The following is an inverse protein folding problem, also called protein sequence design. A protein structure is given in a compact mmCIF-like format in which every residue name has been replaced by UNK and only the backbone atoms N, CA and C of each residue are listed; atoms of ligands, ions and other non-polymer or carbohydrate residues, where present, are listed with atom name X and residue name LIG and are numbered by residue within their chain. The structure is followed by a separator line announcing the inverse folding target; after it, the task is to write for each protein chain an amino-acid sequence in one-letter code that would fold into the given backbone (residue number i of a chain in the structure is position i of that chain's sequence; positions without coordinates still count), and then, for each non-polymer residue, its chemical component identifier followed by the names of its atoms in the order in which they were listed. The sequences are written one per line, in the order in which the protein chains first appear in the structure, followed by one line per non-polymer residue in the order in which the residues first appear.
data_IF_755255356547
#
_entry.id   IF_755255356547
#
_cell.length_a   1.000
_cell.length_b   1.000
_cell.length_c   1.000
_cell.angle_alpha   90.00
_cell.angle_beta   90.00
_cell.angle_gamma   90.00
#
_symmetry.space_group_name_H-M   'P 1'
#
loop_
_entity.id
_entity.type
_entity.pdbx_description
1 polymer ?
#
# COMPACT_ATOMS: atom_id res chain seq x y z
N UNK A 1 -10.53 -8.50 37.85
CA UNK A 1 -11.52 -7.88 37.19
C UNK A 1 -11.79 -8.74 35.95
N UNK A 2 -12.69 -9.80 35.66
CA UNK A 2 -12.98 -10.34 34.00
C UNK A 2 -13.24 -9.58 33.08
N UNK A 3 -12.45 -9.25 32.34
CA UNK A 3 -12.72 -8.34 31.19
C UNK A 3 -13.24 -9.57 30.04
N UNK A 4 -14.21 -9.00 29.21
CA UNK A 4 -14.69 -9.34 27.83
C UNK A 4 -14.33 -8.53 26.85
N UNK A 5 -13.85 -9.36 25.29
CA UNK A 5 -13.96 -8.20 24.60
C UNK A 5 -15.24 -8.22 23.46
N UNK A 6 -15.63 -6.92 23.47
CA UNK A 6 -17.42 -6.80 22.66
C UNK A 6 -16.78 -6.02 21.66
N UNK A 7 -17.66 -6.06 20.77
CA UNK A 7 -17.92 -5.12 19.73
C UNK A 7 -18.94 -3.68 19.90
N UNK A 8 -18.68 -2.17 19.76
CA UNK A 8 -19.35 -1.00 20.21
C UNK A 8 -20.36 -1.57 18.76
N UNK A 9 -21.79 -1.49 19.09
CA UNK A 9 -23.16 -1.73 18.03
C UNK A 9 -22.72 -0.39 17.28
N UNK A 10 -22.90 0.57 17.94
CA UNK A 10 -22.64 2.10 17.02
C UNK A 10 -21.55 2.14 15.72
N UNK A 11 -20.76 1.94 16.34
CA UNK A 11 -19.37 2.36 15.59
C UNK A 11 -18.52 1.14 14.99
N UNK A 12 -18.88 -0.27 15.63
CA UNK A 12 -18.34 -1.08 15.22
C UNK A 12 -16.82 -1.36 16.06
N UNK A 13 -16.27 -0.40 16.63
CA UNK A 13 -14.77 -0.81 17.25
C UNK A 13 -14.67 -2.21 18.60
N UNK A 14 -14.01 -2.91 17.68
CA UNK A 14 -13.53 -3.20 19.54
C UNK A 14 -13.06 -2.98 20.67
N UNK A 15 -13.44 -3.38 21.95
CA UNK A 15 -12.59 -2.83 23.47
C UNK A 15 -12.70 -4.33 23.93
N UNK A 16 -12.16 -4.01 24.78
CA UNK A 16 -12.28 -4.92 26.37
C UNK A 16 -12.36 -4.18 27.50
N UNK A 17 -13.62 -4.59 27.92
CA UNK A 17 -14.63 -3.96 29.23
C UNK A 17 -14.73 -4.64 30.20
N UNK A 18 -15.32 -4.24 30.73
CA UNK A 18 -15.36 -5.11 32.59
C UNK A 18 -16.63 -6.02 32.42
N UNK A 19 -16.74 -7.00 32.85
CA UNK A 19 -17.90 -8.30 32.75
C UNK A 19 -19.10 -8.02 33.47
N UNK A 20 -18.73 -7.10 34.69
CA UNK A 20 -19.56 -7.03 35.81
C UNK A 20 -20.66 -5.54 35.34
N UNK A 21 -20.35 -4.61 34.75
CA UNK A 21 -21.49 -3.60 34.07
C UNK A 21 -22.13 -3.87 33.26
N UNK A 22 -23.48 -3.28 33.43
CA UNK A 22 -24.52 -3.54 32.44
C UNK A 22 -24.88 -2.68 31.62
N UNK A 23 -24.02 -1.35 32.09
CA UNK A 23 -23.92 -0.26 31.03
C UNK A 23 -22.75 0.36 30.91
N UNK A 24 -22.13 0.45 29.92
CA UNK A 24 -20.59 1.20 29.50
C UNK A 24 -20.79 2.39 28.59
N UNK A 25 -19.51 3.32 28.84
CA UNK A 25 -19.79 4.54 27.35
C UNK A 25 -18.61 3.65 26.20
N UNK A 26 -19.08 3.39 25.12
CA UNK A 26 -17.92 3.32 24.32
C UNK A 26 -16.72 4.97 24.03
N UNK A 27 -15.71 4.07 24.31
CA UNK A 27 -14.05 5.37 24.03
C UNK A 27 -14.20 5.65 22.70
N UNK A 28 -14.51 5.70 22.06
CA UNK A 28 -14.42 5.56 20.40
C UNK A 28 -15.75 6.43 19.88
N UNK A 29 -16.51 6.22 20.83
CA UNK A 29 -18.02 6.99 19.57
C UNK A 29 -18.78 7.69 20.84
N UNK A 30 -18.39 7.61 22.16
CA UNK A 30 -19.00 8.23 23.07
C UNK A 30 -20.37 8.01 23.59
N UNK A 31 -21.07 6.93 22.88
CA UNK A 31 -22.72 6.39 23.19
C UNK A 31 -22.39 5.10 23.85
N UNK A 32 -23.82 5.29 24.86
CA UNK A 32 -24.15 3.99 26.29
C UNK A 32 -23.75 2.36 25.14
N UNK A 33 -23.27 1.76 25.69
CA UNK A 33 -23.58 -0.09 25.22
C UNK A 33 -24.17 -0.05 26.54
N UNK A 34 -25.33 -1.23 26.29
CA UNK A 34 -25.67 -2.06 26.90
C UNK A 34 -25.51 -3.54 27.08
N UNK A 35 -24.88 -4.14 27.97
CA UNK A 35 -24.87 -5.21 28.45
C UNK A 35 -25.76 -6.32 28.83
N UNK A 36 -26.20 -7.09 27.94
CA UNK A 36 -27.26 -8.12 28.43
C UNK A 36 -26.23 -9.41 28.39
N UNK A 37 -25.94 -10.06 29.33
CA UNK A 37 -25.34 -11.12 29.79
C UNK A 37 -24.63 -11.56 28.57
N UNK A 38 -23.06 -10.23 28.49
CA UNK A 38 -22.05 -10.44 27.51
C UNK A 38 -22.32 -10.45 26.22
N UNK A 39 -23.50 -10.10 25.91
CA UNK A 39 -24.21 -9.97 24.05
C UNK A 39 -24.61 -8.25 24.10
N UNK A 40 -24.46 -7.89 23.23
CA UNK A 40 -24.66 -6.34 22.85
C UNK A 40 -26.28 -6.17 22.17
N UNK A 41 -27.71 -5.84 22.45
CA UNK A 41 -28.57 -5.54 21.84
C UNK A 41 -28.87 -4.68 21.21
N UNK A 42 -28.92 -4.49 20.25
CA UNK A 42 -29.69 -3.59 19.27
C UNK A 42 -30.68 -3.50 18.62
N UNK A 43 -31.54 -2.61 18.84
CA UNK A 43 -32.56 -2.44 18.07
C UNK A 43 -32.94 -1.92 16.57
N UNK A 44 -34.44 -2.20 16.42
CA UNK A 44 -34.62 -1.75 15.18
C UNK A 44 -34.27 -0.55 14.34
N UNK A 45 -33.43 0.28 14.73
CA UNK A 45 -33.12 1.60 14.24
C UNK A 45 -31.92 1.72 13.32
N UNK A 46 -31.59 0.45 12.89
CA UNK A 46 -30.08 0.80 12.04
C UNK A 46 -30.41 1.30 10.79
N UNK A 47 -31.28 1.39 9.88
CA UNK A 47 -31.76 1.97 8.56
C UNK A 47 -31.34 3.48 8.67
N UNK A 48 -31.90 4.29 9.63
CA UNK A 48 -32.07 5.58 10.05
C UNK A 48 -30.48 6.19 10.88
N UNK A 49 -29.80 5.21 11.07
CA UNK A 49 -28.58 5.30 11.72
C UNK A 49 -27.28 5.14 10.46
N UNK A 50 -28.08 4.32 9.40
CA UNK A 50 -26.61 4.27 8.41
C UNK A 50 -26.73 5.61 7.67
N UNK A 51 -28.65 6.09 7.44
CA UNK A 51 -28.42 6.99 6.56
C UNK A 51 -27.81 8.51 7.33
N UNK A 52 -27.72 8.42 8.19
CA UNK A 52 -27.35 9.74 9.13
C UNK A 52 -25.65 9.67 9.06
N UNK A 53 -25.36 8.25 8.90
CA UNK A 53 -23.85 8.30 8.63
C UNK A 53 -23.13 8.30 7.49
N UNK A 54 -24.18 8.03 6.53
CA UNK A 54 -23.68 8.57 5.08
C UNK A 54 -24.34 9.64 4.99
N UNK A 55 -24.97 10.08 5.58
CA UNK A 55 -24.62 11.85 5.38
C UNK A 55 -23.91 12.76 5.85
N UNK A 56 -23.29 12.13 7.19
CA UNK A 56 -21.59 12.90 7.95
C UNK A 56 -20.95 12.67 6.78
N UNK A 57 -20.60 11.35 6.14
CA UNK A 57 -19.40 10.68 5.76
C UNK A 57 -19.51 11.91 4.29
N UNK A 58 -20.64 12.01 3.28
CA UNK A 58 -20.53 13.13 2.09
C UNK A 58 -19.89 14.35 2.86
N UNK A 59 -20.69 14.94 3.73
CA UNK A 59 -20.15 15.94 4.46
C UNK A 59 -18.50 16.10 4.59
N UNK A 60 -18.00 15.07 4.54
CA UNK A 60 -16.73 15.21 4.60
C UNK A 60 -15.99 14.85 3.78
N UNK A 61 -16.42 14.79 2.36
CA UNK A 61 -16.26 14.13 1.33
C UNK A 61 -16.15 15.60 0.44
N UNK A 62 -15.00 16.29 0.84
CA UNK A 62 -14.26 17.43 -0.33
C UNK A 62 -13.02 17.64 -0.46
N UNK A 63 -12.34 19.04 -1.41
CA UNK A 63 -11.13 18.60 -2.24
C UNK A 63 -9.86 18.58 -0.72
N UNK A 64 -9.83 18.71 0.51
CA UNK A 64 -9.48 18.24 2.00
C UNK A 64 -8.83 16.39 1.69
N UNK A 65 -9.89 16.24 1.36
CA UNK A 65 -9.66 14.50 1.68
C UNK A 65 -8.39 14.23 0.06
N UNK A 66 -8.07 15.00 -0.10
CA UNK A 66 -6.92 14.96 -1.39
C UNK A 66 -5.89 15.97 -0.97
N UNK A 67 -6.06 16.70 0.16
CA UNK A 67 -4.45 17.98 0.71
C UNK A 67 -3.48 17.24 0.29
N UNK A 68 -2.29 18.02 -0.10
CA UNK A 68 -1.28 17.34 -0.43
C UNK A 68 -0.78 15.94 -1.47
N UNK A 69 -2.20 15.59 -2.19
CA UNK A 69 -1.94 14.54 -2.98
C UNK A 69 -0.68 14.17 -4.17
N UNK A 70 -0.14 15.36 -4.50
CA UNK A 70 1.19 15.58 -5.07
C UNK A 70 2.68 15.32 -4.37
N UNK A 71 2.48 16.04 -3.27
CA UNK A 71 3.36 15.61 -2.19
C UNK A 71 3.53 14.53 -1.98
N UNK A 72 2.50 13.84 -1.33
CA UNK A 72 2.16 12.66 -0.71
C UNK A 72 2.09 11.63 -1.68
N UNK A 73 2.37 11.76 -3.07
CA UNK A 73 2.62 11.16 -4.28
C UNK A 73 4.16 10.67 -4.51
N UNK A 74 4.66 12.09 -4.87
CA UNK A 74 6.20 11.91 -4.81
C UNK A 74 7.10 11.40 -3.34
N UNK A 75 6.43 11.52 -2.24
CA UNK A 75 7.44 11.18 -1.14
C UNK A 75 6.32 9.55 -0.91
N UNK A 76 5.76 9.02 -1.92
CA UNK A 76 5.57 7.26 -1.71
C UNK A 76 6.97 6.61 -1.67
N UNK A 77 7.46 5.98 -0.90
CA UNK A 77 8.55 5.55 -0.33
C UNK A 77 8.52 4.18 0.51
N UNK A 78 9.26 3.19 0.57
CA UNK A 78 9.25 2.33 2.05
C UNK A 78 9.21 3.45 2.90
N UNK A 79 10.37 4.01 2.96
CA UNK A 79 10.67 4.89 4.13
C UNK A 79 9.89 5.54 4.73
N UNK A 80 8.75 6.20 3.87
CA UNK A 80 7.90 7.17 4.28
C UNK A 80 6.42 6.77 4.15
N UNK A 81 5.70 6.07 3.51
CA UNK A 81 4.46 5.48 3.30
C UNK A 81 3.90 5.48 4.53
N UNK A 82 3.90 4.66 5.45
CA UNK A 82 3.47 3.80 6.52
C UNK A 82 3.28 5.50 7.59
N UNK A 83 4.05 6.20 7.55
CA UNK A 83 3.67 7.35 8.78
C UNK A 83 2.73 8.28 7.60
N UNK A 84 3.05 8.61 6.56
CA UNK A 84 2.38 9.32 5.65
C UNK A 84 0.69 8.72 5.40
N UNK A 85 0.53 7.41 5.46
CA UNK A 85 -0.56 6.25 5.37
C UNK A 85 -1.54 6.67 6.80
N UNK A 86 -0.33 6.41 7.89
CA UNK A 86 -1.01 6.61 9.26
C UNK A 86 -1.56 8.10 9.63
N UNK A 87 -0.99 9.00 8.78
CA UNK A 87 -1.20 10.63 9.07
C UNK A 87 -2.28 10.98 8.04
N UNK A 88 -2.35 10.51 7.31
CA UNK A 88 -3.80 10.33 6.43
C UNK A 88 -4.78 9.49 6.74
N UNK A 89 -4.95 8.49 7.43
CA UNK A 89 -5.80 8.06 8.21
C UNK A 89 -6.55 8.66 8.82
N UNK A 90 -5.49 9.36 10.24
CA UNK A 90 -5.94 10.58 11.17
C UNK A 90 -6.54 11.48 10.96
N UNK A 91 -6.20 12.18 9.69
CA UNK A 91 -6.87 13.40 9.08
C UNK A 91 -7.73 13.29 8.79
N UNK A 92 -8.43 12.18 8.43
CA UNK A 92 -9.85 11.62 7.86
C UNK A 92 -10.23 10.77 8.45
N UNK A 93 -9.94 10.66 10.03
CA UNK A 93 -10.70 9.43 10.35
C UNK A 93 -11.99 9.99 10.48
N UNK A 94 -12.93 11.33 10.62
CA UNK A 94 -14.32 11.10 11.10
C UNK A 94 -15.33 10.59 9.79
N UNK A 95 -13.97 10.80 8.57
CA UNK A 95 -14.98 10.28 7.16
C UNK A 95 -15.35 8.64 6.90
N UNK A 96 -13.93 8.31 7.24
CA UNK A 96 -13.51 6.55 7.72
C UNK A 96 -14.22 5.93 8.70
N UNK A 97 -14.59 6.65 9.57
CA UNK A 97 -15.61 6.72 10.89
C UNK A 97 -17.16 6.29 10.42
N UNK A 98 -17.13 7.49 9.36
CA UNK A 98 -18.66 7.47 8.98
C UNK A 98 -19.41 7.09 8.16
N UNK A 99 -18.20 6.30 6.94
CA UNK A 99 -18.38 5.29 6.34
C UNK A 99 -18.42 3.84 6.65
N UNK A 100 -17.67 3.82 7.78
CA UNK A 100 -17.85 2.14 8.36
C UNK A 100 -19.33 2.28 9.08
N UNK A 101 -19.76 3.05 10.03
CA UNK A 101 -20.94 3.34 10.72
C UNK A 101 -22.02 3.13 9.37
N UNK A 102 -21.58 3.59 8.64
CA UNK A 102 -23.25 3.71 7.57
C UNK A 102 -22.89 2.09 6.89
N UNK A 103 -22.10 1.13 6.65
CA UNK A 103 -21.96 0.39 6.10
C UNK A 103 -21.94 -0.92 6.91
N UNK A 104 -22.23 -0.76 8.39
CA UNK A 104 -22.32 -1.50 9.30
C UNK A 104 -24.19 -1.82 9.31
N UNK A 105 -24.25 -0.43 9.49
CA UNK A 105 -26.12 -1.01 9.95
C UNK A 105 -27.06 -1.01 9.04
N UNK A 106 -25.91 -0.67 7.40
CA UNK A 106 -27.03 -0.77 6.14
C UNK A 106 -27.95 -1.94 5.82
N UNK A 107 -28.88 -2.43 5.53
CA UNK A 107 -29.14 -3.44 4.51
C UNK A 107 -28.71 -3.90 3.08
N UNK A 108 -28.84 -4.30 2.59
CA UNK A 108 -28.28 -4.39 1.16
C UNK A 108 -28.82 -3.79 0.02
N UNK A 109 -30.40 -3.15 0.61
CA UNK A 109 -30.54 -2.06 -0.63
C UNK A 109 -29.69 -0.76 -0.26
N UNK A 110 -29.80 0.15 1.13
CA UNK A 110 -28.92 1.13 1.49
C UNK A 110 -27.60 0.60 1.23
N UNK A 111 -26.87 -0.41 1.36
CA UNK A 111 -25.20 -0.77 1.01
C UNK A 111 -25.33 -0.20 -0.77
N UNK A 112 -26.03 -0.44 -1.54
CA UNK A 112 -25.83 -0.52 -2.89
C UNK A 112 -26.26 1.07 -3.13
N UNK A 113 -27.23 1.91 -2.50
CA UNK A 113 -26.74 3.74 -2.73
C UNK A 113 -25.95 4.46 -1.74
N UNK A 114 -25.18 3.24 -0.34
CA UNK A 114 -24.15 4.41 -0.14
C UNK A 114 -23.19 4.17 -1.24
N UNK A 115 -22.87 3.14 -1.92
CA UNK A 115 -21.78 2.95 -2.69
C UNK A 115 -21.77 3.83 -4.20
N UNK A 116 -23.17 3.79 -4.41
CA UNK A 116 -23.35 5.15 -5.41
C UNK A 116 -22.84 6.06 -5.35
N UNK A 117 -23.65 6.70 -3.59
CA UNK A 117 -23.22 7.82 -3.63
C UNK A 117 -21.99 8.29 -2.88
N UNK A 118 -21.33 7.40 -2.27
CA UNK A 118 -19.54 7.71 -2.10
C UNK A 118 -18.80 7.83 -3.61
N UNK A 119 -19.72 6.81 -4.35
CA UNK A 119 -18.45 6.55 -5.73
C UNK A 119 -18.95 7.91 -6.71
N UNK A 120 -20.09 8.68 -6.75
CA UNK A 120 -20.34 9.43 -7.60
C UNK A 120 -19.70 10.51 -6.83
N UNK A 121 -19.73 10.75 -4.99
CA UNK A 121 -18.65 12.07 -5.19
C UNK A 121 -17.43 12.16 -5.29
N UNK A 122 -16.50 11.10 -5.37
CA UNK A 122 -15.35 10.86 -5.68
C UNK A 122 -15.10 11.37 -7.30
N UNK A 123 -16.16 10.95 -8.05
CA UNK A 123 -16.08 11.17 -9.13
C UNK A 123 -16.32 13.06 -9.64
N UNK A 124 -17.15 13.12 -8.54
CA UNK A 124 -17.34 14.85 -9.01
C UNK A 124 -16.37 15.61 -8.66
N UNK A 125 -15.53 15.04 -7.29
CA UNK A 125 -14.05 16.09 -7.30
C UNK A 125 -13.18 15.72 -7.92
N UNK A 126 -12.68 14.47 -8.75
CA UNK A 126 -12.23 14.92 -9.95
C UNK A 126 -12.52 15.50 -11.36
N UNK A 127 -13.90 15.04 -11.65
CA UNK A 127 -14.34 15.88 -12.86
C UNK A 127 -14.04 17.34 -12.57
N UNK A 128 -14.10 18.54 -11.41
CA UNK A 128 -13.99 19.47 -10.41
C UNK A 128 -12.45 19.74 -11.10
N UNK A 129 -11.85 18.56 -10.35
CA UNK A 129 -10.16 18.80 -10.23
C UNK A 129 -9.35 18.90 -11.73
N UNK A 130 -10.00 18.36 -12.84
CA UNK A 130 -9.53 18.32 -14.25
C UNK A 130 -10.27 19.68 -14.62
N UNK A 131 -11.26 20.50 -14.68
CA UNK A 131 -12.01 21.25 -14.92
C UNK A 131 -11.41 22.62 -14.82
N UNK A 132 -10.55 22.42 -13.63
CA UNK A 132 -9.92 23.58 -13.10
C UNK A 132 -8.60 23.74 -13.94
N UNK A 133 -7.89 22.46 -14.14
CA UNK A 133 -6.85 22.77 -15.12
C UNK A 133 -6.77 22.60 -16.72
N UNK A 134 -6.57 24.00 -17.68
CA UNK A 134 -7.32 24.35 -18.76
C UNK A 134 -5.99 23.39 -19.54
N UNK A 135 -4.77 22.81 -19.27
CA UNK A 135 -3.35 22.06 -20.28
C UNK A 135 -3.68 20.67 -20.00
N UNK A 136 -4.14 20.62 -21.40
CA UNK A 136 -4.42 19.10 -21.56
C UNK A 136 -3.23 18.12 -21.08
N UNK A 137 -1.90 18.83 -20.91
CA UNK A 137 -0.65 17.62 -20.54
C UNK A 137 -0.65 17.87 -18.80
N UNK A 138 -0.84 18.89 -18.41
CA UNK A 138 -1.14 19.17 -17.09
C UNK A 138 -2.09 18.41 -16.26
N UNK A 139 -3.52 18.39 -17.17
CA UNK A 139 -4.84 17.67 -16.77
C UNK A 139 -4.44 16.02 -16.94
N UNK A 140 -3.71 15.39 -17.98
CA UNK A 140 -3.15 13.89 -17.81
C UNK A 140 -2.17 13.63 -16.53
N UNK A 141 -1.03 14.50 -15.97
CA UNK A 141 -0.41 14.28 -14.89
C UNK A 141 -1.25 14.53 -13.60
N UNK A 142 -1.77 15.51 -13.63
CA UNK A 142 -2.98 15.57 -12.05
C UNK A 142 -3.80 14.17 -12.51
N UNK A 143 -4.58 13.66 -13.26
CA UNK A 143 -5.56 12.69 -13.53
C UNK A 143 -4.51 11.11 -12.76
N UNK A 144 -3.10 11.06 -13.64
CA UNK A 144 -2.12 9.89 -12.49
C UNK A 144 -1.67 10.06 -11.36
N UNK A 145 -1.77 11.34 -10.96
CA UNK A 145 -1.39 11.82 -9.37
C UNK A 145 -2.69 11.17 -9.05
N UNK A 146 -3.96 11.66 -9.28
CA UNK A 146 -4.91 11.21 -8.28
C UNK A 146 -5.28 9.73 -8.57
N UNK A 147 -5.11 9.12 -9.67
CA UNK A 147 -5.48 7.51 -9.84
C UNK A 147 -4.47 6.98 -8.82
N UNK A 148 -3.36 6.99 -8.78
CA UNK A 148 -1.70 6.52 -7.62
C UNK A 148 -2.15 6.72 -6.38
N UNK A 149 -3.26 8.34 -5.88
CA UNK A 149 -3.85 8.66 -4.69
C UNK A 149 -4.53 7.79 -3.81
N UNK A 150 -5.22 7.32 -5.17
CA UNK A 150 -6.94 6.68 -5.01
C UNK A 150 -6.15 5.19 -4.35
N UNK A 151 -5.32 4.74 -5.27
CA UNK A 151 -4.86 3.36 -5.19
C UNK A 151 -3.88 3.28 -3.81
N UNK A 152 -3.09 4.34 -3.22
CA UNK A 152 -2.24 4.12 -2.44
C UNK A 152 -2.49 4.58 -0.99
N UNK A 153 -3.80 5.65 -0.70
CA UNK A 153 -3.92 6.23 0.19
C UNK A 153 -6.10 5.67 0.48
N UNK A 154 -6.33 6.45 -0.55
CA UNK A 154 -7.80 6.61 -0.20
C UNK A 154 -8.57 4.60 -0.25
N UNK A 155 -8.56 3.98 -1.57
CA UNK A 155 -8.66 2.69 -1.03
C UNK A 155 -8.28 1.82 -0.14
N UNK A 156 -7.19 2.08 0.01
CA UNK A 156 -6.65 0.85 1.22
C UNK A 156 -6.78 1.64 2.62
N UNK A 157 -7.27 2.75 2.85
CA UNK A 157 -7.54 3.02 4.11
C UNK A 157 -9.22 3.23 3.99
N UNK A 158 -9.74 2.50 3.12
CA UNK A 158 -11.22 1.96 3.14
C UNK A 158 -11.39 0.40 3.57
N UNK A 159 -10.25 0.01 3.11
CA UNK A 159 -10.15 -1.56 3.14
C UNK A 159 -9.84 -1.79 4.43
N UNK A 160 -9.19 -0.94 5.77
CA UNK A 160 -8.94 -1.09 6.58
C UNK A 160 -10.02 -1.01 7.62
N UNK A 161 -11.68 -0.12 7.10
CA UNK A 161 -12.47 -0.70 7.84
C UNK A 161 -13.00 -2.08 8.15
N UNK A 162 -12.42 -3.10 7.83
CA UNK A 162 -12.76 -4.61 8.23
C UNK A 162 -13.73 -5.06 8.20
N UNK A 163 -14.86 -4.37 7.34
CA UNK A 163 -16.49 -5.13 6.77
C UNK A 163 -16.31 -5.52 5.24
N UNK A 164 -16.33 -6.84 4.86
CA UNK A 164 -16.82 -7.36 3.56
C UNK A 164 -17.18 -6.09 2.46
N UNK A 165 -18.67 -5.31 3.17
CA UNK A 165 -19.09 -4.32 2.36
C UNK A 165 -18.26 -3.02 2.22
N UNK A 166 -16.94 -3.08 2.59
CA UNK A 166 -15.88 -1.90 2.60
C UNK A 166 -15.21 -2.38 1.40
N UNK A 167 -14.43 -3.94 1.41
CA UNK A 167 -14.30 -4.00 -0.16
C UNK A 167 -14.97 -4.20 -1.50
N UNK A 168 -16.51 -4.25 -1.09
CA UNK A 168 -17.27 -4.40 -2.16
C UNK A 168 -17.28 -2.81 -2.74
N UNK A 169 -17.48 -2.00 -1.94
CA UNK A 169 -17.44 -0.40 -1.71
C UNK A 169 -15.92 -0.51 -3.13
N UNK A 170 -14.59 -0.52 -2.49
CA UNK A 170 -13.60 -0.31 -3.08
C UNK A 170 -13.75 -1.00 -4.67
N UNK A 171 -14.11 -1.94 -4.55
CA UNK A 171 -14.06 -2.58 -6.05
C UNK A 171 -15.32 -1.60 -6.95
N UNK A 172 -16.45 -1.60 -6.32
CA UNK A 172 -17.46 -0.50 -6.82
C UNK A 172 -16.72 0.69 -7.07
N UNK A 173 -15.68 1.71 -6.64
CA UNK A 173 -15.30 2.43 -6.93
C UNK A 173 -14.17 2.41 -7.88
N UNK A 174 -13.46 1.64 -7.39
CA UNK A 174 -12.51 0.81 -8.78
C UNK A 174 -13.16 0.91 -10.18
N UNK A 175 -14.09 0.06 -10.23
CA UNK A 175 -15.16 -0.15 -11.75
C UNK A 175 -15.04 1.13 -12.00
N UNK A 176 -16.47 2.06 -11.75
CA UNK A 176 -16.98 3.27 -11.76
C UNK A 176 -15.84 4.49 -12.32
N UNK A 177 -14.62 4.40 -11.67
CA UNK A 177 -13.99 5.34 -11.44
C UNK A 177 -12.79 4.93 -12.91
N UNK A 178 -12.84 3.75 -13.44
CA UNK A 178 -12.21 3.37 -14.52
C UNK A 178 -13.15 3.15 -16.05
N UNK A 179 -14.12 3.20 -15.34
CA UNK A 179 -15.05 3.83 -16.95
C UNK A 179 -15.23 5.26 -16.60
N UNK A 180 -15.48 6.13 -15.73
CA UNK A 180 -15.33 7.35 -15.76
C UNK A 180 -14.24 8.18 -16.22
N UNK A 181 -13.07 7.65 -16.53
CA UNK A 181 -11.85 8.23 -16.70
C UNK A 181 -11.13 7.47 -17.59
N UNK A 182 -10.72 8.00 -18.81
CA UNK A 182 -10.10 7.64 -19.49
C UNK A 182 -8.80 7.08 -19.19
N UNK A 183 -7.95 6.12 -19.21
CA UNK A 183 -6.63 4.97 -18.50
C UNK A 183 -6.84 5.60 -17.01
N UNK A 184 -7.93 5.18 -16.69
CA UNK A 184 -7.99 5.29 -15.30
C UNK A 184 -8.42 4.07 -14.68
N UNK A 185 -8.00 2.96 -14.96
CA UNK A 185 -8.28 1.23 -14.44
C UNK A 185 -7.36 1.20 -12.94
N UNK A 186 -7.73 1.51 -11.92
CA UNK A 186 -7.20 1.30 -11.00
C UNK A 186 -7.33 -0.09 -10.57
N UNK A 187 -6.75 -0.24 -9.13
CA UNK A 187 -7.22 -1.80 -8.60
C UNK A 187 -6.82 -1.22 -7.22
N UNK A 188 -7.83 -1.85 -6.62
CA UNK A 188 -8.00 -2.03 -4.61
C UNK A 188 -6.97 -3.19 -4.29
N UNK A 189 -5.62 -2.31 -3.54
CA UNK A 189 -4.91 -2.99 -2.90
C UNK A 189 -4.68 -2.67 -1.16
N UNK A 190 -4.56 -3.65 -0.44
CA UNK A 190 -4.73 -3.44 1.13
C UNK A 190 -3.24 -2.75 1.67
N UNK A 191 -2.96 -2.40 3.04
CA UNK A 191 -1.86 -1.54 2.88
C UNK A 191 -0.19 -2.24 3.11
N UNK A 192 -1.03 -3.86 3.99
CA UNK A 192 -0.01 -4.88 3.79
C UNK A 192 0.85 -5.21 2.28
N UNK A 193 -0.45 -5.20 1.53
CA UNK A 193 -0.05 -5.80 0.07
C UNK A 193 0.65 -4.74 -0.42
N UNK A 194 0.47 -3.34 -0.48
CA UNK A 194 0.93 -2.60 -0.67
C UNK A 194 3.11 -2.05 -0.37
N UNK A 195 3.12 -2.72 1.20
CA UNK A 195 4.29 -2.49 1.73
C UNK A 195 4.55 -3.60 1.70
N UNK A 196 4.27 -5.07 1.19
CA UNK A 196 4.86 -6.18 0.74
C UNK A 196 5.35 -5.98 -1.17
N UNK A 197 4.75 -5.02 -1.48
CA UNK A 197 5.13 -3.98 -2.54
C UNK A 197 6.51 -3.49 -3.00
N UNK A 198 7.04 -2.77 -2.08
CA UNK A 198 8.24 -1.99 -1.55
C UNK A 198 8.94 -3.40 -1.91
N UNK A 199 8.77 -4.46 -1.04
CA UNK A 199 9.46 -5.25 -0.72
C UNK A 199 9.36 -6.51 -1.77
N UNK A 200 9.04 -5.97 -3.01
CA UNK A 200 9.33 -6.65 -4.37
C UNK A 200 10.79 -6.11 -5.15
N UNK A 201 11.39 -6.68 -4.26
CA UNK A 201 12.82 -6.74 -4.24
C UNK A 201 13.54 -6.44 -5.86
N UNK A 202 13.57 -5.12 -6.24
CA UNK A 202 14.42 -4.60 -6.96
C UNK A 202 16.21 -5.51 -7.17
N UNK A 203 16.86 -5.97 -7.58
CA UNK A 203 18.16 -6.38 -8.08
C UNK A 203 18.70 -4.51 -8.44
N UNK A 204 19.01 -3.84 -7.72
CA UNK A 204 19.87 -2.63 -8.03
C UNK A 204 20.80 -2.50 -8.40
N UNK A 205 22.11 -3.42 -8.13
CA UNK A 205 23.51 -3.81 -8.99
C UNK A 205 23.06 -4.31 -10.12
N UNK A 206 22.24 -5.39 -9.99
CA UNK A 206 22.56 -6.57 -11.27
C UNK A 206 21.70 -5.46 -12.56
N UNK A 207 20.39 -4.85 -11.88
CA UNK A 207 19.81 -4.33 -13.22
C UNK A 207 20.80 -3.01 -13.82
N UNK A 208 21.33 -2.11 -12.63
CA UNK A 208 22.41 -1.34 -13.20
C UNK A 208 23.38 -2.15 -14.45
N UNK A 209 23.72 -2.95 -13.94
CA UNK A 209 24.87 -3.95 -14.85
C UNK A 209 24.48 -3.82 -15.85
N UNK A 210 23.10 -4.74 -16.24
CA UNK A 210 22.58 -5.05 -17.36
C UNK A 210 22.12 -3.92 -18.20
N UNK A 211 21.59 -2.66 -17.42
CA UNK A 211 21.30 -1.92 -17.89
C UNK A 211 22.92 -1.09 -18.74
N UNK A 212 23.57 -1.07 -17.94
CA UNK A 212 25.15 -0.44 -18.41
C UNK A 212 25.60 -1.23 -19.53
N UNK A 213 25.18 -2.46 -20.08
CA UNK A 213 25.97 -3.31 -20.79
C UNK A 213 24.61 -3.20 -22.18
N UNK A 214 23.86 -2.57 -22.18
CA UNK A 214 22.94 -2.31 -22.92
C UNK A 214 21.86 -3.86 -23.52
N UNK A 215 21.87 -4.87 -22.20
CA UNK A 215 20.76 -6.03 -22.25
C UNK A 215 19.64 -5.46 -22.05
N UNK A 216 19.07 -4.14 -21.68
CA UNK A 216 17.54 -3.62 -21.26
C UNK A 216 17.79 -4.43 -19.65
N UNK A 217 16.55 -4.02 -19.04
CA UNK A 217 16.04 -3.87 -17.53
C UNK A 217 15.16 -4.99 -17.63
N UNK A 218 14.87 -6.13 -18.28
CA UNK A 218 14.34 -7.46 -18.24
C UNK A 218 14.84 -8.69 -19.05
N UNK A 219 16.14 -8.62 -19.25
CA UNK A 219 17.00 -10.09 -19.18
C UNK A 219 16.81 -10.66 -19.09
N UNK A 220 17.25 -12.09 -19.28
CA UNK A 220 17.09 -13.16 -18.96
C UNK A 220 18.02 -13.57 -17.65
N UNK A 221 19.23 -13.23 -17.86
CA UNK A 221 19.84 -12.70 -16.38
C UNK A 221 20.07 -12.47 -15.32
N UNK A 222 18.95 -11.01 -15.32
CA UNK A 222 18.37 -10.92 -14.08
C UNK A 222 16.95 -11.23 -13.84
N UNK A 223 16.23 -12.43 -14.56
CA UNK A 223 15.39 -13.11 -14.48
C UNK A 223 15.76 -13.60 -13.35
N UNK A 224 16.91 -15.00 -13.82
CA UNK A 224 17.40 -15.54 -13.19
C UNK A 224 18.14 -15.60 -11.82
N UNK A 225 18.59 -14.28 -12.08
CA UNK A 225 18.80 -14.45 -10.93
C UNK A 225 18.39 -13.62 -9.71
N UNK A 226 17.13 -12.90 -10.11
CA UNK A 226 15.92 -12.09 -9.24
C UNK A 226 15.03 -13.94 -8.73
N UNK A 227 15.09 -14.94 -10.10
CA UNK A 227 13.82 -15.94 -8.95
C UNK A 227 15.42 -16.50 -8.14
N UNK A 228 16.70 -16.71 -8.37
CA UNK A 228 17.12 -17.29 -7.52
C UNK A 228 17.29 -16.68 -6.05
N UNK A 229 17.17 -15.36 -6.25
CA UNK A 229 17.32 -14.36 -4.42
C UNK A 229 16.28 -14.80 -3.98
N UNK A 230 15.05 -14.76 -4.90
CA UNK A 230 13.48 -14.64 -3.98
C UNK A 230 13.42 -15.83 -3.78
N UNK A 231 13.29 -16.95 -4.59
CA UNK A 231 13.13 -18.62 -4.11
C UNK A 231 13.91 -19.39 -3.44
N UNK A 232 15.21 -19.52 -4.07
CA UNK A 232 16.18 -20.22 -3.34
C UNK A 232 16.75 -19.24 -1.96
N UNK A 233 17.66 -18.29 -2.06
CA UNK A 233 17.93 -17.41 -1.09
C UNK A 233 17.35 -17.12 0.20
N UNK A 234 15.99 -16.62 0.11
CA UNK A 234 15.04 -16.17 0.77
C UNK A 234 14.41 -17.32 1.58
N UNK A 235 14.56 -18.34 1.24
CA UNK A 235 14.86 -19.43 2.20
C UNK A 235 15.36 -20.24 3.14
N UNK A 236 16.66 -19.59 3.00
CA UNK A 236 18.00 -19.42 3.75
C UNK A 236 17.78 -19.21 4.89
N UNK A 237 18.40 -20.00 5.98
CA UNK A 237 18.43 -19.38 7.32
C UNK A 237 19.03 -17.90 7.56
N UNK A 238 19.97 -17.45 6.97
CA UNK A 238 20.26 -16.18 6.95
C UNK A 238 20.22 -15.56 5.33
N UNK A 239 19.43 -16.10 4.63
CA UNK A 239 18.90 -15.23 3.64
C UNK A 239 18.03 -13.98 3.73
N UNK A 240 17.31 -13.86 4.67
CA UNK A 240 16.51 -12.51 4.66
C UNK A 240 17.18 -11.06 5.11
N UNK A 241 18.34 -11.61 6.26
CA UNK A 241 18.96 -11.02 6.33
C UNK A 241 20.22 -10.34 5.31
N UNK A 242 20.87 -11.05 5.05
CA UNK A 242 21.66 -11.02 3.90
C UNK A 242 20.86 -9.89 2.64
N UNK A 243 19.71 -10.59 2.61
CA UNK A 243 18.55 -9.78 1.46
C UNK A 243 18.73 -8.49 1.82
N UNK A 244 18.21 -8.16 3.02
CA UNK A 244 17.82 -6.78 3.44
C UNK A 244 19.09 -6.03 3.69
N UNK A 245 20.16 -6.75 3.91
CA UNK A 245 21.78 -5.79 4.28
C UNK A 245 21.90 -5.06 2.50
N UNK A 246 21.63 -6.12 1.29
CA UNK A 246 21.68 -5.87 0.28
C UNK A 246 20.52 -4.75 -0.49
N UNK A 247 19.43 -4.98 -0.09
CA UNK A 247 18.70 -3.95 -0.42
C UNK A 247 19.09 -2.04 0.24
N UNK A 248 20.02 -2.25 1.74
CA UNK A 248 20.08 -0.87 2.02
C UNK A 248 20.96 -0.19 1.41
N UNK A 249 22.30 -1.07 1.16
CA UNK A 249 23.26 -0.64 0.42
C UNK A 249 23.53 -0.47 -0.51
N UNK A 250 22.28 -1.10 -1.67
CA UNK A 250 22.79 -1.65 -2.93
C UNK A 250 22.55 -0.05 -3.78
N UNK A 251 21.24 0.36 -3.89
CA UNK A 251 20.84 1.92 -4.21
C UNK A 251 21.88 2.82 -3.95
N UNK A 252 22.97 2.89 -3.00
CA UNK A 252 24.06 4.10 -2.68
C UNK A 252 24.93 3.37 -3.33
N UNK A 253 25.27 2.18 -3.38
CA UNK A 253 26.38 1.59 -4.57
C UNK A 253 26.27 2.16 -6.11
N UNK A 254 25.14 1.60 -6.71
CA UNK A 254 25.14 2.27 -7.92
C UNK A 254 24.92 3.77 -8.50
N UNK A 255 24.44 4.30 -7.09
CA UNK A 255 24.39 5.86 -7.77
C UNK A 255 26.53 6.61 -7.23
N UNK A 256 27.06 5.84 -6.34
CA UNK A 256 28.34 5.69 -6.63
C UNK A 256 28.87 5.61 -7.87
N UNK A 257 28.82 4.75 -8.15
CA UNK A 257 29.40 3.55 -9.53
C UNK A 257 29.23 4.87 -10.69
N UNK A 258 27.99 5.10 -10.66
CA UNK A 258 27.45 5.98 -11.77
C UNK A 258 27.67 7.70 -12.06
N UNK A 259 28.53 7.82 -10.84
CA UNK A 259 29.47 9.28 -10.84
C UNK A 259 30.78 9.03 -11.15
N UNK A 260 30.88 7.58 -11.20
CA UNK A 260 32.38 7.72 -11.57
C UNK A 260 32.90 7.73 -12.99
N UNK A 261 33.65 8.26 -13.35
CA UNK A 261 33.99 7.88 -14.97
C UNK A 261 34.53 6.86 -15.38
N UNK A 262 34.45 5.43 -14.91
CA UNK A 262 34.98 4.35 -15.87
C UNK A 262 33.82 3.30 -15.18
N UNK A 263 33.05 4.20 -14.58
CA UNK A 263 31.22 3.51 -14.72
C UNK A 263 31.18 2.21 -15.53
N UNK A 264 31.47 2.34 -16.97
CA UNK A 264 31.09 1.05 -17.34
C UNK A 264 32.63 -0.25 -17.57
N UNK A 265 33.52 -0.19 -17.51
CA UNK A 265 34.48 -0.88 -16.53
C UNK A 265 34.32 -1.64 -15.78
N UNK A 266 33.42 -0.86 -14.37
CA UNK A 266 33.21 -1.43 -13.08
C UNK A 266 32.06 -1.97 -13.51
N UNK A 267 31.19 -1.94 -14.43
CA UNK A 267 29.66 -2.67 -14.28
C UNK A 267 29.93 -4.16 -15.48
N UNK A 268 31.53 -4.24 -16.03
CA UNK A 268 32.19 -5.03 -16.96
C UNK A 268 32.21 -5.99 -16.25
N UNK A 269 33.26 -5.38 -15.21
CA UNK A 269 33.69 -6.12 -14.43
C UNK A 269 32.89 -6.80 -13.27
N UNK A 270 31.98 -6.30 -12.49
CA UNK A 270 30.90 -6.86 -12.08
C UNK A 270 30.03 -8.28 -12.92
N UNK A 271 29.82 -7.75 -13.94
CA UNK A 271 29.21 -8.62 -15.20
C UNK A 271 29.83 -10.23 -15.28
N UNK A 272 31.38 -9.96 -15.58
CA UNK A 272 32.33 -10.92 -15.78
C UNK A 272 32.74 -11.81 -14.90
N UNK A 273 33.14 -11.12 -13.49
CA UNK A 273 33.47 -11.78 -12.79
C UNK A 273 32.05 -12.35 -11.26
N UNK A 274 31.29 -11.92 -11.66
CA UNK A 274 29.93 -12.25 -10.22
C UNK A 274 28.72 -12.08 -10.90
N UNK A 275 28.11 -11.69 -11.87
CA UNK A 275 26.61 -12.24 -12.70
C UNK A 275 26.81 -13.26 -13.27
N UNK A 276 27.64 -13.17 -14.31
CA UNK A 276 27.72 -14.23 -15.47
C UNK A 276 28.34 -15.48 -15.09
N UNK A 277 29.20 -15.66 -13.44
CA UNK A 277 29.23 -17.00 -12.96
C UNK A 277 28.03 -17.03 -11.90
N UNK A 278 27.68 -16.39 -11.18
CA UNK A 278 26.46 -16.98 -10.91
C UNK A 278 24.66 -17.33 -11.97
N UNK A 279 24.83 -16.35 -12.79
CA UNK A 279 23.72 -17.13 -13.91
C UNK A 279 24.10 -18.72 -14.59
N UNK A 280 25.42 -18.99 -14.35
CA UNK A 280 25.76 -20.25 -14.83
C UNK A 280 25.33 -21.48 -14.10
N UNK A 281 25.99 -20.71 -12.99
CA UNK A 281 25.65 -21.60 -11.31
C UNK A 281 24.19 -22.18 -11.49
N UNK A 282 23.57 -20.96 -10.93
CA UNK A 282 21.91 -21.02 -11.50
C UNK A 282 21.71 -22.43 -12.73
N UNK A 283 21.97 -22.05 -13.82
CA UNK A 283 21.43 -22.93 -14.98
C UNK A 283 22.26 -24.41 -14.73
N UNK A 284 23.13 -24.47 -13.78
CA UNK A 284 23.94 -25.43 -13.63
C UNK A 284 23.60 -25.98 -12.21
N UNK A 285 22.44 -25.63 -11.55
CA UNK A 285 21.69 -26.30 -10.49
C UNK A 285 22.54 -26.14 -9.16
N UNK A 286 23.21 -25.62 -9.58
CA UNK A 286 24.81 -25.09 -8.42
C UNK A 286 24.24 -23.59 -7.25
N UNK A 287 23.34 -24.37 -6.83
CA UNK A 287 22.64 -23.15 -6.00
C UNK A 287 23.84 -22.37 -4.86
N UNK A 288 24.39 -23.26 -4.17
CA UNK A 288 25.42 -22.73 -3.12
C UNK A 288 26.14 -21.92 -3.63
N UNK A 289 27.07 -22.44 -4.70
CA UNK A 289 28.07 -21.49 -5.49
C UNK A 289 27.19 -20.31 -5.68
N UNK A 290 26.19 -19.73 -6.66
CA UNK A 290 25.61 -18.82 -6.30
C UNK A 290 25.82 -17.76 -5.23
N UNK A 291 25.09 -18.49 -4.19
CA UNK A 291 25.20 -17.81 -2.78
C UNK A 291 26.29 -17.32 -2.60
N UNK A 292 27.38 -18.02 -2.56
CA UNK A 292 28.75 -17.50 -2.32
C UNK A 292 29.11 -16.38 -3.57
N UNK A 293 29.12 -17.05 -4.83
CA UNK A 293 29.50 -15.31 -5.54
C UNK A 293 28.54 -13.92 -5.26
N UNK A 294 27.17 -14.49 -5.21
CA UNK A 294 25.94 -13.06 -4.65
C UNK A 294 26.70 -12.71 -3.05
N UNK A 295 27.15 -12.86 -2.17
CA UNK A 295 27.77 -12.59 -1.07
C UNK A 295 28.99 -11.90 -1.17
N UNK A 296 30.15 -12.78 -2.05
CA UNK A 296 31.71 -12.16 -1.88
C UNK A 296 30.99 -10.58 -3.27
N UNK A 297 30.60 -10.44 -3.73
CA UNK A 297 30.16 -9.74 -4.84
C UNK A 297 29.70 -8.26 -3.88
N UNK A 298 28.55 -8.74 -2.91
CA UNK A 298 27.81 -7.36 -2.14
C UNK A 298 28.77 -6.65 -0.94
N UNK A 299 29.75 -8.09 -0.41
CA UNK A 299 30.99 -7.64 0.74
C UNK A 299 31.81 -6.92 0.11
N UNK A 300 32.04 -6.97 -1.42
CA UNK A 300 33.02 -6.37 -1.75
C UNK A 300 32.83 -4.77 -2.20
N UNK A 301 31.64 -4.60 -2.87
CA UNK A 301 30.59 -3.55 -3.09
C UNK A 301 30.63 -2.59 -1.82
N UNK A 302 30.28 -3.61 -0.67
CA UNK A 302 30.24 -2.47 0.45
C UNK A 302 31.39 -2.36 0.80
N UNK A 303 32.56 -2.82 0.90
CA UNK A 303 33.82 -2.46 1.19
C UNK A 303 34.68 -1.24 0.04
N UNK A 304 34.32 -0.93 -1.23
CA UNK A 304 34.79 -0.24 -1.95
C UNK A 304 33.78 1.29 -1.99
N UNK A 305 32.46 1.19 -1.51
CA UNK A 305 31.46 2.35 -1.79
C UNK A 305 30.61 2.65 -0.46
N UNK A 306 30.88 1.69 0.46
CA UNK A 306 29.95 2.26 1.98
C UNK A 306 30.77 2.58 2.71
N UNK A 307 31.04 3.32 2.77
CA UNK A 307 32.13 4.13 4.17
C UNK A 307 31.37 5.29 4.58
#
# INVERSE_FOLDING_TARGET
MDKIDIRCPHCGEEMSVPKDRSQIICMFCGKDILLENGAVTSGDKSKEEAEKALGKALLQMDERLFAGEGEMVRKFSKDTYADLFETYKKDHYDFFTAVRVALLHADEEQKKDIFAQITKQFVKLQEKNLEAEPKKREKYAKQMDRNMFMVIYVLPALKEISLPAADELCNYIAKVWGESFKESKIEASDFDSIMEGFHKKLCYVTTAVCVGLDKGRDCEELRLIKGFRDGFLQKEPDGETLINEYYDIAPTIVKRIDRCSDKEDIYRDLWMNYILPCVVAIRTGDLPRCKKLYCDMVEKLKKQYIH
#
